data_IF_850473288410
#
_entry.id   IF_850473288410
#
_cell.length_a   1.000
_cell.length_b   1.000
_cell.length_c   1.000
_cell.angle_alpha   90.00
_cell.angle_beta   90.00
_cell.angle_gamma   90.00
#
_symmetry.space_group_name_H-M   'P 1'
#
loop_
_entity.id
_entity.type
_entity.pdbx_description
1 polymer ?
#
# COMPACT_ATOMS: atom_id res chain seq x y z
N UNK A 1 -14.40 16.36 -3.64
CA UNK A 1 -13.57 15.61 -5.03
C UNK A 1 -12.29 14.98 -4.81
N UNK A 2 -12.93 13.70 -5.03
CA UNK A 2 -11.46 12.37 -5.54
C UNK A 2 -10.89 12.63 -6.62
N UNK A 3 -9.94 13.40 -6.91
CA UNK A 3 -9.29 13.55 -8.11
C UNK A 3 -9.21 12.03 -8.92
N UNK A 4 -8.78 11.05 -7.57
CA UNK A 4 -8.11 9.57 -8.21
C UNK A 4 -9.33 8.52 -6.70
N UNK A 5 -9.91 7.76 -7.74
CA UNK A 5 -10.51 6.30 -6.98
C UNK A 5 -9.28 5.97 -6.39
N UNK A 6 -9.59 5.06 -5.05
CA UNK A 6 -8.91 3.94 -4.45
C UNK A 6 -8.48 2.92 -4.99
N UNK A 7 -9.38 2.47 -6.59
CA UNK A 7 -9.48 1.49 -7.71
C UNK A 7 -8.18 2.06 -8.82
N UNK A 8 -8.19 2.96 -8.60
CA UNK A 8 -7.00 3.93 -9.55
C UNK A 8 -5.82 3.48 -9.26
N UNK A 9 -5.79 4.38 -7.88
CA UNK A 9 -4.32 4.29 -7.10
C UNK A 9 -3.81 3.10 -6.71
N UNK A 10 -4.73 1.83 -6.52
CA UNK A 10 -4.09 0.32 -6.44
C UNK A 10 -3.11 -0.54 -7.72
N UNK A 11 -4.24 0.37 -8.73
CA UNK A 11 -3.65 -0.36 -10.42
C UNK A 11 -2.37 0.80 -10.72
N UNK A 12 -2.39 1.84 -10.34
CA UNK A 12 -1.17 2.55 -10.54
C UNK A 12 0.28 1.82 -9.81
N UNK A 13 -0.01 1.38 -8.55
CA UNK A 13 0.46 0.87 -7.37
C UNK A 13 1.37 -0.52 -7.92
N UNK A 14 0.15 -1.25 -8.30
CA UNK A 14 0.36 -2.66 -9.38
C UNK A 14 1.56 -2.35 -10.09
N UNK A 15 1.38 -1.37 -11.09
CA UNK A 15 1.67 -1.48 -12.46
C UNK A 15 3.41 -0.48 -11.94
N UNK A 16 3.75 0.13 -11.08
CA UNK A 16 4.95 0.37 -10.58
C UNK A 16 5.46 -0.65 -9.97
N UNK A 17 4.97 -1.58 -9.35
CA UNK A 17 5.50 -2.94 -8.70
C UNK A 17 6.24 -3.25 -9.93
N UNK A 18 5.38 -3.97 -11.05
CA UNK A 18 5.40 -4.68 -12.18
C UNK A 18 6.56 -3.93 -13.03
N UNK A 19 6.77 -2.61 -13.16
CA UNK A 19 7.53 -1.51 -13.96
C UNK A 19 9.20 -2.05 -13.05
N UNK A 20 8.94 -1.92 -11.87
CA UNK A 20 10.45 -2.11 -10.91
C UNK A 20 10.78 -3.25 -10.86
N UNK A 21 10.05 -4.86 -11.18
CA UNK A 21 10.69 -6.28 -11.30
C UNK A 21 10.64 -6.31 -12.66
N UNK A 22 10.38 -5.50 -13.54
CA UNK A 22 10.89 -5.62 -14.79
C UNK A 22 12.36 -5.11 -15.29
N UNK A 23 12.70 -3.85 -14.87
CA UNK A 23 14.02 -2.93 -14.36
C UNK A 23 14.63 -3.91 -13.75
N UNK A 24 14.26 -4.70 -12.59
CA UNK A 24 15.37 -5.55 -11.74
C UNK A 24 15.98 -6.64 -12.70
N UNK A 25 15.37 -7.19 -13.63
CA UNK A 25 15.65 -8.24 -14.27
C UNK A 25 16.52 -7.53 -15.87
N UNK A 26 16.00 -6.54 -16.55
CA UNK A 26 16.25 -6.52 -17.27
C UNK A 26 17.70 -5.34 -17.48
N UNK A 27 17.83 -4.51 -16.77
CA UNK A 27 18.57 -3.34 -16.17
C UNK A 27 18.95 -2.65 -15.32
N UNK A 28 19.21 -3.56 -14.20
CA UNK A 28 18.93 -3.24 -12.55
C UNK A 28 19.95 -2.11 -12.70
N UNK A 29 20.92 -1.85 -13.40
CA UNK A 29 21.90 -0.28 -13.25
C UNK A 29 21.38 0.83 -13.43
N UNK A 30 20.53 0.38 -14.49
CA UNK A 30 19.44 1.91 -15.06
C UNK A 30 18.34 2.03 -13.91
N UNK A 31 18.04 1.35 -13.25
CA UNK A 31 16.77 1.15 -11.75
C UNK A 31 17.99 1.93 -10.87
N UNK A 32 19.19 1.37 -10.39
CA UNK A 32 20.24 2.20 -9.56
C UNK A 32 20.40 3.51 -9.41
N UNK A 33 20.98 3.99 -10.81
CA UNK A 33 21.41 5.26 -11.46
C UNK A 33 20.23 6.22 -11.68
N UNK A 34 19.27 6.29 -11.28
CA UNK A 34 17.74 7.02 -11.78
C UNK A 34 18.26 8.20 -10.75
N UNK A 35 18.19 9.13 -10.97
CA UNK A 35 18.16 10.90 -10.67
C UNK A 35 17.85 11.03 -9.35
N UNK A 36 16.57 10.54 -9.05
CA UNK A 36 16.14 10.38 -8.52
C UNK A 36 16.18 9.53 -6.54
N UNK A 37 16.72 8.45 -7.09
CA UNK A 37 17.02 7.40 -6.10
C UNK A 37 18.38 8.00 -6.04
N UNK A 38 19.30 8.57 -6.95
CA UNK A 38 20.96 9.02 -6.40
C UNK A 38 20.45 10.15 -4.90
N UNK A 39 19.17 10.91 -5.51
CA UNK A 39 19.01 12.18 -4.83
C UNK A 39 18.14 11.88 -3.41
N UNK A 40 17.46 11.03 -3.60
CA UNK A 40 17.06 10.23 -2.19
C UNK A 40 18.04 9.49 -1.32
N UNK A 41 18.85 9.07 -2.01
CA UNK A 41 20.12 7.88 -1.08
C UNK A 41 21.31 8.77 -1.05
N UNK A 42 21.52 10.02 -1.27
CA UNK A 42 22.25 11.67 -0.36
C UNK A 42 21.57 12.09 0.36
N UNK A 43 20.20 12.52 0.23
CA UNK A 43 19.57 13.20 1.13
C UNK A 43 19.48 12.08 2.26
N UNK A 44 19.15 10.64 2.22
CA UNK A 44 19.40 10.11 3.95
C UNK A 44 20.21 9.50 4.40
N UNK A 45 21.87 10.33 3.50
CA UNK A 45 22.99 9.93 3.49
C UNK A 45 23.26 8.41 3.76
N UNK A 46 22.80 7.51 3.27
CA UNK A 46 22.26 6.10 2.63
C UNK A 46 23.78 5.82 1.75
N UNK A 47 24.17 4.49 1.85
CA UNK A 47 25.32 4.25 0.57
C UNK A 47 24.74 4.02 -0.54
N UNK A 48 24.87 4.85 -1.67
CA UNK A 48 24.31 4.71 -3.34
C UNK A 48 24.91 2.72 -3.75
N UNK A 49 24.10 2.04 -4.01
CA UNK A 49 24.38 0.88 -4.45
C UNK A 49 24.18 1.09 -6.03
N UNK A 50 24.69 0.15 -6.51
CA UNK A 50 25.31 -0.05 -7.99
C UNK A 50 24.50 -1.65 -8.25
N UNK A 51 23.77 -1.70 -8.82
CA UNK A 51 23.09 -2.87 -9.27
C UNK A 51 24.04 -3.85 -10.53
N UNK A 52 24.82 -4.63 -9.99
CA UNK A 52 25.35 -5.39 -11.71
C UNK A 52 24.30 -6.18 -11.67
N UNK A 53 24.52 -6.89 -13.18
CA UNK A 53 23.29 -7.58 -14.06
C UNK A 53 23.75 -9.35 -13.66
N UNK A 54 24.92 -9.31 -13.04
CA UNK A 54 25.58 -11.01 -12.58
C UNK A 54 25.03 -11.55 -11.15
N UNK A 55 24.30 -10.36 -10.81
CA UNK A 55 23.59 -10.46 -8.91
C UNK A 55 22.30 -11.87 -9.30
N UNK A 56 22.47 -13.41 -8.57
CA UNK A 56 21.56 -13.72 -8.80
C UNK A 56 20.20 -13.29 -7.77
N UNK A 57 20.63 -12.64 -6.47
CA UNK A 57 19.83 -12.00 -5.63
C UNK A 57 18.75 -11.24 -6.35
N UNK A 58 19.21 -10.51 -7.07
CA UNK A 58 18.07 -9.95 -8.25
C UNK A 58 17.00 -10.20 -8.95
N UNK A 59 17.38 -11.38 -9.02
CA UNK A 59 15.69 -12.45 -10.11
C UNK A 59 15.27 -12.68 -8.93
N UNK A 60 15.01 -13.14 -7.71
CA UNK A 60 14.92 -13.47 -6.02
C UNK A 60 13.75 -12.59 -5.69
N UNK A 61 14.71 -11.13 -5.87
CA UNK A 61 14.00 -9.56 -5.70
C UNK A 61 12.62 -9.37 -6.70
N UNK A 62 13.16 -9.68 -7.81
CA UNK A 62 12.04 -9.48 -8.76
C UNK A 62 10.55 -10.29 -8.64
N UNK A 63 10.89 -11.48 -8.08
CA UNK A 63 10.08 -12.84 -7.98
C UNK A 63 9.36 -12.20 -6.37
N UNK A 64 9.95 -11.50 -5.66
CA UNK A 64 8.90 -11.59 -4.63
C UNK A 64 8.54 -9.91 -4.57
N UNK A 65 8.46 -8.85 -5.67
CA UNK A 65 8.14 -7.90 -5.95
C UNK A 65 6.92 -8.13 -6.82
N UNK A 66 6.97 -9.23 -7.83
CA UNK A 66 6.04 -9.70 -8.74
C UNK A 66 4.78 -9.98 -7.54
N UNK A 67 5.37 -10.80 -6.97
CA UNK A 67 4.40 -11.68 -5.79
C UNK A 67 3.65 -10.67 -4.83
N UNK A 68 4.19 -9.78 -4.02
CA UNK A 68 3.71 -8.55 -3.95
C UNK A 68 2.61 -7.65 -4.72
N UNK A 69 2.83 -7.59 -5.96
CA UNK A 69 2.08 -6.80 -7.00
C UNK A 69 1.17 -8.07 -7.02
N UNK A 70 1.06 -8.94 -7.92
CA UNK A 70 -0.04 -10.03 -7.71
C UNK A 70 -1.50 -10.67 -6.47
N UNK A 71 -0.35 -10.67 -5.56
CA UNK A 71 -1.16 -10.15 -3.62
C UNK A 71 -1.93 -9.11 -4.07
N UNK A 72 -2.03 -7.93 -4.02
CA UNK A 72 -3.18 -7.10 -4.63
C UNK A 72 -3.68 -7.22 -5.51
N UNK A 73 -3.31 -7.45 -7.00
CA UNK A 73 -3.81 -8.01 -7.77
C UNK A 73 -5.47 -8.70 -7.57
N UNK A 74 -4.95 -10.03 -7.08
CA UNK A 74 -6.08 -10.73 -6.82
C UNK A 74 -7.04 -10.38 -6.34
N UNK A 75 -6.76 -9.94 -4.92
CA UNK A 75 -7.74 -9.20 -3.84
C UNK A 75 -8.43 -7.87 -4.79
N UNK A 76 -8.00 -6.94 -5.80
CA UNK A 76 -8.54 -6.25 -6.34
C UNK A 76 -9.61 -6.44 -7.50
N UNK A 77 -9.47 -7.68 -8.30
CA UNK A 77 -9.95 -8.55 -9.36
C UNK A 77 -11.32 -9.20 -8.69
N UNK A 78 -11.03 -9.68 -7.50
CA UNK A 78 -12.69 -10.17 -6.62
C UNK A 78 -13.38 -8.62 -6.11
N UNK A 79 -12.89 -7.75 -6.09
CA UNK A 79 -13.25 -6.45 -5.00
C UNK A 79 -13.51 -6.54 -3.87
N UNK A 80 -12.13 -7.67 -3.32
CA UNK A 80 -12.40 -7.63 -1.79
C UNK A 80 -12.01 -5.85 -0.92
N UNK A 81 -12.43 -4.93 -1.21
CA UNK A 81 -12.39 -3.77 -0.59
C UNK A 81 -12.11 -3.99 1.17
N UNK A 82 -13.12 -4.80 1.71
CA UNK A 82 -12.60 -5.57 3.34
C UNK A 82 -10.93 -5.89 3.66
N UNK A 83 -10.12 -6.49 2.53
CA UNK A 83 -9.04 -6.99 2.51
C UNK A 83 -7.69 -5.85 2.67
N UNK A 84 -8.35 -4.64 1.24
CA UNK A 84 -7.10 -3.34 1.42
C UNK A 84 -7.55 -2.93 2.51
N UNK A 85 -8.72 -2.63 3.03
CA UNK A 85 -8.95 -1.91 4.74
C UNK A 85 -8.40 -2.10 5.55
N UNK A 86 -7.76 -3.19 5.46
CA UNK A 86 -7.32 -3.92 6.71
C UNK A 86 -5.44 -4.08 6.29
N UNK A 87 -5.17 -4.20 5.29
CA UNK A 87 -4.06 -4.11 4.99
C UNK A 87 -3.35 -3.44 4.46
N UNK A 88 -3.87 -2.15 3.77
CA UNK A 88 -2.99 -0.87 3.75
C UNK A 88 -2.44 -0.27 4.92
N UNK A 89 -3.12 -0.26 6.16
CA UNK A 89 -2.82 0.51 7.61
C UNK A 89 -1.73 -0.20 7.78
N UNK A 90 -1.69 -1.39 7.96
CA UNK A 90 -0.37 -2.36 8.68
C UNK A 90 0.62 -2.01 7.64
N UNK A 91 0.50 -2.39 6.02
CA UNK A 91 1.41 -2.37 5.58
C UNK A 91 1.99 -0.74 5.29
N UNK A 92 1.18 0.10 5.90
CA UNK A 92 1.79 1.82 5.61
C UNK A 92 2.61 1.57 7.23
N UNK A 93 2.05 1.30 8.34
CA UNK A 93 3.15 1.03 9.58
C UNK A 93 3.94 0.56 9.26
N UNK A 94 4.52 -1.13 8.70
CA UNK A 94 5.34 -1.56 8.27
C UNK A 94 6.32 -0.93 8.01
N UNK A 95 5.91 -0.10 6.64
CA UNK A 95 6.75 0.82 6.21
C UNK A 95 7.45 2.06 6.75
N UNK A 96 6.49 2.81 7.63
CA UNK A 96 7.41 3.78 8.88
C UNK A 96 8.42 3.13 9.93
N UNK A 97 7.61 2.16 10.45
CA UNK A 97 8.75 1.17 10.56
C UNK A 97 10.62 0.91 10.29
N UNK A 98 10.50 0.46 8.63
CA UNK A 98 11.30 -0.12 8.04
C UNK A 98 12.17 1.52 7.83
N UNK A 99 11.21 2.77 7.36
CA UNK A 99 11.55 3.94 7.12
C UNK A 99 12.62 4.32 8.30
N UNK A 100 12.11 4.27 9.76
CA UNK A 100 12.64 4.56 11.12
C UNK A 100 13.73 3.88 10.95
N UNK A 101 13.76 2.57 10.91
CA UNK A 101 15.40 1.81 10.82
C UNK A 101 16.32 1.90 9.55
N UNK A 102 16.20 2.16 8.77
CA UNK A 102 16.52 3.01 8.23
C UNK A 102 17.78 4.42 8.56
N UNK A 103 16.93 5.47 8.93
CA UNK A 103 17.38 6.90 9.40
C UNK A 103 18.34 6.69 10.68
N UNK A 104 18.17 5.22 11.83
CA UNK A 104 18.42 5.26 12.88
C UNK A 104 19.74 4.45 12.53
N UNK A 105 19.77 3.62 11.09
CA UNK A 105 20.91 2.46 11.56
C UNK A 105 21.33 2.96 9.77
N UNK A 106 22.26 3.80 9.29
CA UNK A 106 22.36 3.91 8.24
C UNK A 106 23.32 3.06 7.58
N UNK A 107 24.05 2.55 8.23
CA UNK A 107 25.29 0.99 7.72
C UNK A 107 24.58 0.26 7.54
N UNK A 108 23.96 -0.49 8.33
CA UNK A 108 22.82 -1.94 8.06
C UNK A 108 22.95 -2.56 6.32
N UNK A 109 22.99 -3.48 5.47
CA UNK A 109 22.56 -4.05 4.34
C UNK A 109 21.54 -3.63 3.83
N UNK A 110 20.39 -3.18 4.89
CA UNK A 110 19.04 -2.92 4.16
C UNK A 110 19.08 -1.42 4.23
N UNK A 111 19.92 -0.71 4.39
CA UNK A 111 19.74 0.85 4.30
C UNK A 111 20.54 1.20 2.95
N UNK A 112 20.24 1.36 2.50
CA UNK A 112 20.93 1.87 1.17
C UNK A 112 19.57 2.63 0.24
N UNK A 113 19.91 3.08 -0.82
CA UNK A 113 19.53 4.10 -1.61
C UNK A 113 18.22 3.76 -2.49
N UNK A 114 18.21 2.65 -2.98
CA UNK A 114 17.14 2.08 -3.51
C UNK A 114 16.11 1.33 -2.54
N UNK A 115 16.57 0.75 -1.27
CA UNK A 115 15.36 0.39 -0.31
C UNK A 115 14.62 1.65 0.08
N UNK A 116 15.78 2.54 0.32
CA UNK A 116 15.01 4.36 0.81
C UNK A 116 14.08 4.62 -0.58
N UNK A 117 14.20 4.60 -1.05
CA UNK A 117 13.86 4.91 -1.89
C UNK A 117 12.14 4.53 -2.56
N UNK A 118 12.47 3.11 -2.33
CA UNK A 118 11.06 2.17 -2.75
C UNK A 118 10.06 2.46 -1.35
N UNK A 119 10.81 2.63 0.04
CA UNK A 119 9.82 2.76 1.15
C UNK A 119 9.74 4.12 1.11
N UNK A 120 9.83 5.23 0.65
CA UNK A 120 9.15 6.63 0.54
C UNK A 120 8.33 6.74 -0.53
N UNK A 121 8.11 5.80 -1.50
CA UNK A 121 7.30 5.88 -2.50
C UNK A 121 6.42 5.07 -2.03
N UNK A 122 6.62 3.66 -1.32
CA UNK A 122 5.73 2.80 -1.19
C UNK A 122 4.66 3.64 0.11
N UNK A 123 5.07 4.49 1.35
CA UNK A 123 5.18 5.09 2.23
C UNK A 123 3.64 6.70 1.62
N UNK A 124 4.15 7.06 0.70
CA UNK A 124 3.47 7.72 -0.14
C UNK A 124 2.05 7.31 -0.99
N UNK A 125 2.19 6.15 -1.52
CA UNK A 125 1.64 5.53 -2.29
C UNK A 125 0.35 5.02 -1.46
N UNK A 126 1.20 4.21 -0.01
CA UNK A 126 -0.02 3.71 0.80
C UNK A 126 -0.85 4.70 1.01
N UNK A 127 -0.49 5.73 2.00
CA UNK A 127 -0.79 6.97 2.52
C UNK A 127 -1.97 7.84 1.37
N UNK A 128 -1.85 7.87 0.36
CA UNK A 128 -2.91 8.36 -0.65
C UNK A 128 -4.17 7.11 -0.80
N UNK A 129 -3.68 5.82 -0.65
CA UNK A 129 -4.13 4.51 -0.96
C UNK A 129 -5.68 4.38 0.16
N UNK A 130 -4.83 4.84 1.35
CA UNK A 130 -5.75 4.98 2.78
C UNK A 130 -6.72 6.03 2.78
N UNK A 131 -6.14 7.26 2.37
CA UNK A 131 -7.23 8.59 2.78
C UNK A 131 -8.35 8.09 1.74
N UNK A 132 -8.36 7.36 0.32
CA UNK A 132 -8.89 7.55 -0.24
C UNK A 132 -9.88 6.44 -0.23
N UNK A 133 -9.53 5.66 0.33
CA UNK A 133 -10.41 3.97 0.74
C UNK A 133 -11.30 4.34 1.84
N UNK A 134 -10.57 5.26 3.39
CA UNK A 134 -11.16 6.03 4.13
C UNK A 134 -13.09 6.81 3.55
N UNK A 135 -12.30 7.62 2.80
CA UNK A 135 -13.72 8.47 2.05
C UNK A 135 -14.39 7.76 1.62
N UNK A 136 -13.83 6.50 0.78
CA UNK A 136 -15.10 5.64 0.05
C UNK A 136 -16.15 4.98 0.75
N UNK A 137 -15.20 4.18 2.15
CA UNK A 137 -15.72 3.69 3.10
C UNK A 137 -16.63 4.52 3.94
N UNK A 138 -16.59 5.43 3.85
CA UNK A 138 -17.67 6.65 4.59
C UNK A 138 -18.51 7.03 3.77
N UNK A 139 -18.47 7.24 2.42
CA UNK A 139 -19.71 7.37 1.45
C UNK A 139 -20.35 6.27 1.14
N UNK A 140 -19.89 5.19 1.46
CA UNK A 140 -20.31 3.60 1.34
C UNK A 140 -21.39 3.43 2.31
N UNK A 141 -20.74 3.48 3.41
CA UNK A 141 -21.72 3.91 4.37
C UNK A 141 -23.04 3.84 4.93
N UNK A 142 -22.42 5.37 4.67
CA UNK A 142 -23.93 6.61 4.53
C UNK A 142 -24.92 6.49 3.64
N UNK A 143 -24.39 5.85 2.43
CA UNK A 143 -25.40 5.42 1.57
C UNK A 143 -26.12 4.06 2.16
N UNK A 144 -25.57 3.12 2.69
CA UNK A 144 -25.93 1.59 3.10
C UNK A 144 -27.07 2.55 4.23
N UNK A 145 -26.85 2.92 5.39
CA UNK A 145 -27.64 3.44 6.21
C UNK A 145 -28.48 4.60 5.72
N UNK A 146 -28.66 5.48 4.64
CA UNK A 146 -29.94 5.91 3.98
C UNK A 146 -30.61 5.04 3.25
N UNK A 147 -30.25 4.05 2.46
CA UNK A 147 -31.14 2.78 1.56
C UNK A 147 -31.58 1.72 2.91
N UNK A 148 -31.08 1.49 4.30
CA UNK A 148 -31.55 0.62 5.22
C UNK A 148 -32.46 0.98 6.27
N UNK A 149 -32.69 2.76 5.82
CA UNK A 149 -32.73 3.64 7.44
C UNK A 149 -34.40 2.91 7.88
N UNK A 150 -35.41 2.56 7.22
CA UNK A 150 -36.42 1.43 7.56
C UNK A 150 -36.78 0.85 8.13
N UNK A 151 -36.15 -0.46 7.72
CA UNK A 151 -35.40 -1.97 7.95
C UNK A 151 -34.72 -1.70 9.30
N UNK A 152 -33.66 -0.73 9.74
CA UNK A 152 -32.64 -0.28 10.99
C UNK A 152 -33.89 0.75 12.07
N UNK A 153 -34.66 1.29 11.26
CA UNK A 153 -35.93 1.89 12.21
C UNK A 153 -36.80 0.55 12.53
N UNK A 154 -37.72 -0.32 11.59
CA UNK A 154 -38.08 -1.30 12.32
C UNK A 154 -37.35 -2.29 12.98
N UNK A 155 -36.53 -3.08 13.23
CA UNK A 155 -35.79 -3.82 14.08
C UNK A 155 -35.06 -3.10 15.24
N UNK A 156 -35.24 -1.89 15.39
CA UNK A 156 -35.04 -1.31 16.66
C UNK A 156 -36.14 -0.87 17.35
N UNK A 157 -37.47 -1.00 16.67
CA UNK A 157 -38.77 -1.11 17.51
C UNK A 157 -38.77 -2.56 17.81
N UNK A 158 -38.72 -3.51 17.30
CA UNK A 158 -38.88 -4.58 17.17
C UNK A 158 -38.16 -5.07 18.81
N UNK A 159 -36.96 -4.42 18.80
CA UNK A 159 -36.50 -4.73 19.79
C UNK A 159 -36.35 -3.98 21.19
N UNK A 160 -37.07 -3.13 20.92
CA UNK A 160 -37.73 -2.51 22.64
C UNK A 160 -38.87 -2.75 22.77
N UNK A 161 -39.63 -3.84 21.96
CA UNK A 161 -41.03 -4.28 22.10
C UNK A 161 -40.84 -5.42 23.22
N UNK A 162 -39.53 -6.06 22.75
CA UNK A 162 -39.35 -7.63 23.39
C UNK A 162 -39.13 -7.45 25.26
N UNK A 163 -38.70 -6.26 25.60
CA UNK A 163 -38.06 -5.78 26.79
C UNK A 163 -39.15 -5.54 28.12
N UNK A 164 -40.53 -4.69 27.38
CA UNK A 164 -41.50 -4.71 28.42
C UNK A 164 -41.92 -6.44 29.07
N UNK A 165 -41.15 -6.41 29.87
CA UNK A 165 -41.77 -7.50 30.98
C UNK A 165 -43.57 -7.79 31.78
N UNK A 166 -43.97 -8.26 30.89
CA UNK A 166 -45.36 -8.17 31.93
C UNK A 166 -45.16 -8.44 32.95
N UNK A 167 -45.68 -7.36 34.22
CA UNK A 167 -45.53 -7.48 35.84
C UNK A 167 -47.21 -7.95 35.61
#
# INVERSE_FOLDING_TARGET
MQFLSSKTLLYIRIICLLTVAFYLVKDPDALSTAGFIVLLGQAMQVPLVRLGPENPILGMTAVVVVSTALGDLIPLLSENWSYFENLVPIRLSAYFILASYIYFVPGSVVSNSLVVTFVLFEIWGNFLIYNNLRDEKYYRMKKYVEENKEEIIAAHDEQVRVVELDE
#
